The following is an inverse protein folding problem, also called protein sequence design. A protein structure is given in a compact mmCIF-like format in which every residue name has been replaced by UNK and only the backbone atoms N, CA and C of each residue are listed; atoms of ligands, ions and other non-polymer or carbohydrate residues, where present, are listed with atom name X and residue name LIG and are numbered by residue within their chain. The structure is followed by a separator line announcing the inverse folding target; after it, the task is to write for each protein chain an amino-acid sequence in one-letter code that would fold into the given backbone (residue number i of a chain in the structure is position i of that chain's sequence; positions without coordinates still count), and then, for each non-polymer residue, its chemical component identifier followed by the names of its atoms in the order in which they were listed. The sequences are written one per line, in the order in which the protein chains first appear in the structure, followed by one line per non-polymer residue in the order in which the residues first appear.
data_IF_137993043764
#
_entry.id   IF_137993043764
#
_cell.length_a   1.000
_cell.length_b   1.000
_cell.length_c   1.000
_cell.angle_alpha   90.00
_cell.angle_beta   90.00
_cell.angle_gamma   90.00
#
_symmetry.space_group_name_H-M   'P 1'
#
loop_
_entity.id
_entity.type
_entity.pdbx_description
1 polymer ?
#
# COMPACT_ATOMS: atom_id res chain seq x y z
N UNK A 1 -5.81 17.86 -21.64
CA UNK A 1 -5.71 17.14 -20.11
C UNK A 1 -7.02 17.24 -19.03
N UNK A 2 -6.88 16.67 -18.34
CA UNK A 2 -7.93 16.77 -16.95
C UNK A 2 -8.40 17.94 -16.91
N UNK A 3 -7.82 18.72 -16.31
CA UNK A 3 -7.49 19.83 -15.90
C UNK A 3 -8.30 20.98 -17.19
N UNK A 4 -8.56 20.64 -18.20
CA UNK A 4 -9.60 21.36 -19.39
C UNK A 4 -10.71 20.77 -19.31
N UNK A 5 -11.27 19.91 -18.56
CA UNK A 5 -12.33 19.26 -18.59
C UNK A 5 -13.07 19.23 -17.30
N UNK A 6 -12.50 19.34 -16.09
CA UNK A 6 -12.46 19.13 -14.75
C UNK A 6 -12.16 20.19 -13.61
N UNK A 7 -12.34 20.74 -12.92
CA UNK A 7 -11.92 21.57 -11.28
C UNK A 7 -11.44 20.20 -10.80
N UNK A 8 -10.36 19.92 -10.67
CA UNK A 8 -9.63 18.71 -9.60
C UNK A 8 -9.85 19.60 -8.11
N UNK A 9 -10.39 19.64 -6.88
CA UNK A 9 -10.47 20.06 -5.92
C UNK A 9 -9.58 19.24 -4.96
N UNK A 10 -9.30 18.08 -4.92
CA UNK A 10 -8.42 17.17 -3.59
C UNK A 10 -7.15 16.51 -4.20
N UNK A 11 -6.92 16.79 -5.52
CA UNK A 11 -5.21 16.19 -6.18
C UNK A 11 -5.81 15.23 -7.14
N UNK A 12 -4.60 14.52 -7.64
CA UNK A 12 -4.58 13.92 -8.31
C UNK A 12 -4.08 12.18 -7.62
N UNK A 13 -4.72 11.01 -7.35
CA UNK A 13 -3.84 10.02 -7.17
C UNK A 13 -3.69 8.78 -8.19
N UNK A 14 -2.57 8.04 -8.03
CA UNK A 14 -2.36 7.39 -8.83
C UNK A 14 -1.34 6.00 -8.18
N UNK A 15 -1.74 4.79 -8.89
CA UNK A 15 -1.23 3.74 -8.62
C UNK A 15 -0.14 3.29 -9.33
N UNK A 16 1.45 2.46 -8.36
CA UNK A 16 2.30 2.52 -9.45
C UNK A 16 2.97 0.97 -8.87
N UNK A 17 3.26 0.61 -9.52
CA UNK A 17 3.86 -0.91 -9.76
C UNK A 17 5.29 -0.33 -8.88
N UNK A 18 5.76 -1.35 -8.03
CA UNK A 18 7.30 -1.11 -7.16
C UNK A 18 8.39 -0.84 -8.60
N UNK A 19 8.32 -1.53 -9.37
CA UNK A 19 9.36 -1.45 -10.82
C UNK A 19 9.50 0.49 -10.92
N UNK A 20 8.21 0.97 -11.02
CA UNK A 20 8.17 2.07 -11.61
C UNK A 20 8.11 3.61 -10.58
N UNK A 21 8.39 2.84 -9.19
CA UNK A 21 9.18 3.56 -8.16
C UNK A 21 10.96 4.22 -8.31
N UNK A 22 11.23 5.16 -9.19
CA UNK A 22 12.25 5.78 -9.31
C UNK A 22 12.07 7.63 -9.67
N UNK A 23 13.39 7.84 -9.29
CA UNK A 23 13.00 9.93 -8.94
C UNK A 23 12.86 10.32 -10.87
N UNK A 24 13.00 9.82 -11.50
CA UNK A 24 12.25 10.35 -12.84
C UNK A 24 10.89 10.22 -12.86
N UNK A 25 10.23 8.94 -12.82
CA UNK A 25 8.72 9.05 -13.17
C UNK A 25 8.56 9.35 -11.65
N UNK A 26 9.01 9.76 -10.71
CA UNK A 26 8.10 9.85 -9.41
C UNK A 26 8.08 11.46 -9.85
N UNK A 27 9.29 12.20 -10.70
CA UNK A 27 9.43 14.21 -11.00
C UNK A 27 8.11 14.22 -11.80
N UNK A 28 8.46 13.10 -13.27
CA UNK A 28 7.49 13.72 -14.33
C UNK A 28 5.69 13.16 -13.67
N UNK A 29 5.31 12.73 -12.71
CA UNK A 29 4.58 12.47 -12.16
C UNK A 29 3.62 13.73 -11.08
N UNK A 30 4.84 13.81 -10.33
CA UNK A 30 4.61 15.32 -9.64
C UNK A 30 4.38 16.53 -10.63
N UNK A 31 5.27 16.84 -11.48
CA UNK A 31 5.06 18.12 -12.83
C UNK A 31 3.86 17.52 -13.39
N UNK A 32 3.12 16.62 -13.53
CA UNK A 32 1.59 16.12 -13.84
C UNK A 32 0.88 16.55 -13.08
N UNK A 33 0.99 17.30 -11.72
CA UNK A 33 -0.03 17.45 -10.75
C UNK A 33 -0.48 16.36 -10.06
N UNK A 34 0.05 14.95 -10.06
CA UNK A 34 0.10 14.13 -8.94
C UNK A 34 0.38 14.21 -7.37
N UNK A 35 -0.27 14.20 -6.72
CA UNK A 35 -0.49 14.43 -5.36
C UNK A 35 -0.33 13.37 -4.61
N UNK A 36 -0.61 11.94 -4.37
CA UNK A 36 -0.91 11.06 -3.97
C UNK A 36 -0.52 9.39 -4.69
N UNK A 37 0.33 8.94 -4.73
CA UNK A 37 1.11 7.67 -5.14
C UNK A 37 0.36 6.54 -3.87
N UNK A 38 -0.06 5.67 -4.51
CA UNK A 38 -0.20 3.96 -4.23
C UNK A 38 0.80 3.18 -4.93
N UNK A 39 1.40 2.51 -3.97
CA UNK A 39 2.43 1.78 -3.98
C UNK A 39 2.21 -0.13 -4.15
N UNK A 40 1.85 -1.00 -5.11
CA UNK A 40 1.37 -2.12 -4.87
C UNK A 40 2.70 -3.10 -4.26
N UNK A 41 2.89 -3.13 -2.86
CA UNK A 41 4.28 -3.54 -2.42
C UNK A 41 3.90 -5.46 -2.00
N UNK A 42 2.70 -5.38 -1.81
CA UNK A 42 1.96 -7.06 -1.33
C UNK A 42 2.90 -7.58 -0.35
N UNK A 43 4.37 -7.13 -0.35
CA UNK A 43 5.00 -7.77 0.98
C UNK A 43 6.88 -7.43 0.06
N UNK A 44 7.74 -6.84 1.70
CA UNK A 44 8.99 -6.60 1.50
C UNK A 44 9.69 -8.10 1.46
N UNK A 45 9.47 -9.14 1.95
CA UNK A 45 9.35 -10.55 2.17
C UNK A 45 9.44 -11.03 0.73
N UNK A 46 10.98 -11.19 0.42
CA UNK A 46 11.25 -12.45 -1.35
C UNK A 46 10.62 -13.66 -1.20
N UNK A 47 10.30 -14.22 -0.15
CA UNK A 47 9.34 -15.46 0.05
C UNK A 47 8.51 -15.30 -0.69
N UNK A 48 7.31 -14.40 0.22
CA UNK A 48 6.22 -13.92 -0.78
C UNK A 48 6.35 -13.52 -1.89
N UNK A 49 7.13 -12.36 -2.03
CA UNK A 49 7.03 -11.85 -3.58
C UNK A 49 7.39 -13.10 -4.64
N UNK A 50 7.87 -14.21 -4.11
CA UNK A 50 7.69 -15.29 -5.20
C UNK A 50 6.63 -16.29 -5.34
N UNK A 51 5.68 -16.22 -4.22
CA UNK A 51 4.33 -16.88 -4.04
C UNK A 51 3.34 -15.97 -4.77
N UNK A 52 3.81 -14.46 -4.78
CA UNK A 52 3.26 -14.00 -5.67
C UNK A 52 3.27 -13.58 -7.50
N UNK A 53 4.38 -14.25 -7.77
CA UNK A 53 5.53 -14.24 -9.04
C UNK A 53 5.73 -12.95 -9.49
N UNK A 54 6.57 -12.12 -8.60
CA UNK A 54 6.59 -11.00 -8.11
C UNK A 54 8.27 -11.01 -8.13
N UNK A 55 9.04 -10.07 -8.93
CA UNK A 55 10.43 -9.56 -8.27
C UNK A 55 10.92 -9.18 -7.25
N UNK A 56 11.78 -9.52 -6.24
CA UNK A 56 12.18 -8.80 -5.58
C UNK A 56 12.50 -7.60 -5.63
N UNK A 57 12.17 -6.38 -4.30
CA UNK A 57 11.87 -5.01 -4.15
C UNK A 57 13.35 -4.38 -3.75
N UNK A 58 13.56 -3.60 -4.92
CA UNK A 58 15.02 -3.07 -4.22
C UNK A 58 14.40 -1.46 -3.18
N UNK A 59 14.10 -2.14 -1.82
CA UNK A 59 14.13 -0.78 -0.59
C UNK A 59 15.05 0.25 -1.15
N UNK A 60 15.95 0.46 -1.27
CA UNK A 60 17.13 1.11 -1.70
C UNK A 60 17.01 2.04 -2.63
N UNK A 61 16.46 2.08 -3.68
CA UNK A 61 16.38 2.76 -5.08
C UNK A 61 15.04 3.44 -4.50
N UNK A 62 13.80 2.31 -3.61
CA UNK A 62 12.75 3.17 -3.49
C UNK A 62 12.60 4.28 -2.52
N UNK A 63 13.72 3.79 -1.54
CA UNK A 63 13.67 5.06 -0.51
C UNK A 63 14.45 6.57 -0.96
N UNK A 64 15.48 6.40 -1.40
CA UNK A 64 16.02 7.55 -2.47
C UNK A 64 14.92 8.28 -3.46
N UNK A 65 14.18 7.31 -4.33
CA UNK A 65 13.40 7.74 -4.93
C UNK A 65 12.17 8.88 -3.68
N UNK A 66 11.59 8.11 -3.24
CA UNK A 66 10.60 8.60 -1.89
C UNK A 66 11.55 9.81 -1.38
N UNK A 67 12.44 10.28 -0.94
CA UNK A 67 13.04 10.90 -0.30
C UNK A 67 13.16 12.30 -1.07
N UNK A 68 13.52 11.70 -2.61
CA UNK A 68 13.92 12.76 -3.13
C UNK A 68 12.57 13.16 -3.96
N UNK A 69 11.25 13.06 -3.83
CA UNK A 69 10.43 13.59 -4.43
C UNK A 69 9.23 13.60 -3.80
N UNK A 70 8.37 14.27 -3.21
CA UNK A 70 7.70 14.56 -2.04
C UNK A 70 6.18 14.33 -2.53
N UNK A 71 5.22 13.51 -1.78
CA UNK A 71 3.98 13.41 -2.15
C UNK A 71 3.27 14.20 -0.88
N UNK A 72 1.77 14.52 -1.17
CA UNK A 72 0.90 14.55 0.38
C UNK A 72 0.82 13.22 0.90
N UNK A 73 0.39 11.98 0.14
CA UNK A 73 0.05 10.88 0.41
C UNK A 73 0.93 9.87 -0.20
N UNK A 74 1.51 9.16 0.28
CA UNK A 74 2.42 8.04 -0.03
C UNK A 74 1.61 6.65 0.59
N UNK A 75 0.84 6.18 0.13
CA UNK A 75 0.05 4.47 0.40
C UNK A 75 1.28 3.64 -0.27
N UNK A 76 1.58 2.76 0.72
CA UNK A 76 2.16 1.73 0.23
C UNK A 76 0.86 0.28 0.81
N UNK A 77 0.48 -0.52 -0.27
CA UNK A 77 -0.26 -1.73 0.00
C UNK A 77 0.14 -3.24 0.11
N UNK A 78 -0.58 -3.72 0.68
CA UNK A 78 0.13 -4.99 1.42
C UNK A 78 -1.24 -6.07 1.20
N UNK A 79 -0.60 -7.37 0.88
CA UNK A 79 -1.78 -8.77 0.96
C UNK A 79 -1.07 -9.29 2.60
N UNK A 80 -2.26 -9.31 3.58
CA UNK A 80 -2.18 -9.77 4.50
C UNK A 80 -2.93 -11.19 4.49
N UNK A 81 -2.53 -12.57 5.32
CA UNK A 81 -3.16 -13.87 5.21
C UNK A 81 -2.20 -14.17 3.95
N UNK A 82 -1.41 -14.91 3.65
CA UNK A 82 -0.48 -15.07 2.13
C UNK A 82 -0.03 -16.49 3.58
N UNK A 83 -0.32 -17.67 2.63
CA UNK A 83 0.00 -19.23 3.27
C UNK A 83 1.84 -18.57 3.73
N UNK A 84 1.22 -19.39 4.73
CA UNK A 84 2.50 -19.31 6.16
C UNK A 84 3.42 -17.88 6.39
N UNK A 85 1.93 -16.63 6.22
CA UNK A 85 2.82 -15.82 6.88
C UNK A 85 2.44 -15.76 8.15
N UNK A 86 3.28 -14.94 8.90
CA UNK A 86 3.19 -14.49 10.64
C UNK A 86 2.77 -12.93 10.63
N UNK A 87 2.33 -13.04 12.12
CA UNK A 87 2.44 -11.36 12.13
C UNK A 87 4.03 -10.65 12.22
N UNK A 88 5.06 -11.49 13.00
CA UNK A 88 5.81 -10.48 12.39
C UNK A 88 6.48 -10.34 11.12
N UNK A 89 5.94 -11.18 10.18
CA UNK A 89 6.19 -10.71 8.83
C UNK A 89 5.30 -9.69 8.10
N UNK A 90 4.46 -9.26 8.41
CA UNK A 90 3.13 -8.21 8.34
C UNK A 90 3.39 -7.05 9.34
N UNK A 91 4.70 -7.32 10.61
CA UNK A 91 4.47 -6.48 11.18
C UNK A 91 6.20 -5.74 10.66
N UNK A 92 6.94 -6.78 10.21
CA UNK A 92 8.21 -5.91 9.48
C UNK A 92 7.71 -5.28 7.92
N UNK A 93 6.99 -5.47 7.04
CA UNK A 93 6.07 -5.38 5.96
C UNK A 93 5.58 -3.44 6.82
N UNK A 94 4.97 -3.69 7.08
CA UNK A 94 4.59 -2.09 7.74
C UNK A 94 5.66 -1.33 8.45
N UNK A 95 6.51 -1.87 9.24
CA UNK A 95 7.61 -1.26 9.84
C UNK A 95 8.60 -0.53 8.55
N UNK A 96 9.07 -1.71 7.91
CA UNK A 96 9.87 -0.95 6.39
C UNK A 96 8.79 -0.03 5.78
N UNK A 97 7.48 0.23 5.63
CA UNK A 97 7.21 0.91 4.62
C UNK A 97 6.72 2.35 5.35
N UNK A 98 6.49 2.72 6.37
CA UNK A 98 6.82 4.03 7.23
C UNK A 98 8.21 4.19 7.05
N UNK A 99 9.23 3.37 7.58
CA UNK A 99 10.94 3.45 7.52
C UNK A 99 10.98 4.20 5.88
N UNK A 100 10.75 3.68 4.80
CA UNK A 100 10.64 4.07 3.16
C UNK A 100 9.84 5.46 3.58
N UNK A 101 9.18 5.96 3.54
CA UNK A 101 8.67 7.17 4.01
C UNK A 101 6.98 7.30 3.53
N UNK A 102 6.80 6.08 3.87
CA UNK A 102 4.76 5.79 3.35
C UNK A 102 4.12 6.56 4.70
N UNK A 103 2.94 7.57 4.61
CA UNK A 103 2.79 7.68 5.54
C UNK A 103 1.30 7.50 5.89
N UNK A 104 0.79 5.93 4.73
CA UNK A 104 -0.60 5.45 4.80
C UNK A 104 -0.17 3.92 4.29
N UNK A 105 -0.57 2.93 4.63
CA UNK A 105 -0.66 1.48 4.22
C UNK A 105 -2.07 0.97 4.16
N UNK A 106 -2.06 0.41 3.22
CA UNK A 106 -3.44 -0.36 2.96
C UNK A 106 -3.02 -2.03 3.18
N UNK A 107 -3.93 -2.69 4.31
CA UNK A 107 -3.20 -4.54 4.12
C UNK A 107 -4.82 -5.13 3.68
N UNK A 108 -4.83 -5.83 2.82
CA UNK A 108 -5.72 -6.57 1.68
C UNK A 108 -5.65 -7.78 2.31
N UNK A 109 -6.79 -8.55 2.82
CA UNK A 109 -6.61 -10.26 2.96
C UNK A 109 -6.41 -11.21 1.82
N UNK A 110 -5.59 -11.69 1.58
CA UNK A 110 -5.09 -12.32 0.30
C UNK A 110 -6.30 -13.64 0.45
N UNK A 111 -6.86 -13.39 -0.95
CA UNK A 111 -8.21 -14.02 -1.37
C UNK A 111 -7.77 -15.08 -2.42
N UNK A 112 -8.45 -16.58 -2.41
CA UNK A 112 -8.17 -17.93 -2.99
C UNK A 112 -9.10 -17.65 -3.51
N UNK A 113 -9.17 -17.51 -5.19
CA UNK A 113 -10.34 -17.46 -5.94
C UNK A 113 -9.94 -19.08 -6.40
N UNK A 114 -11.32 -19.38 -6.25
CA UNK A 114 -11.89 -21.11 -6.23
C UNK A 114 -12.13 -21.35 -7.75
N UNK A 115 -12.09 -20.31 -8.69
CA UNK A 115 -11.55 -20.61 -10.37
C UNK A 115 -10.31 -21.19 -10.87
N UNK A 116 -9.56 -20.54 -9.86
CA UNK A 116 -8.12 -20.07 -10.23
C UNK A 116 -7.22 -21.59 -9.96
N UNK A 117 -6.38 -22.29 -11.04
CA UNK A 117 -5.90 -23.36 -10.25
C UNK A 117 -4.52 -23.06 -9.35
N UNK A 118 -5.02 -22.12 -8.38
CA UNK A 118 -3.64 -22.02 -7.40
C UNK A 118 -3.44 -23.19 -6.56
N UNK A 119 -2.11 -23.57 -6.55
CA UNK A 119 -1.78 -24.68 -5.93
C UNK A 119 -1.57 -23.94 -4.45
N UNK A 120 -1.95 -22.70 -3.96
CA UNK A 120 -1.50 -22.30 -2.71
C UNK A 120 -3.27 -22.04 -2.02
N UNK A 121 -3.25 -22.72 -0.79
CA UNK A 121 -4.56 -22.56 0.40
C UNK A 121 -4.46 -21.14 1.15
N UNK A 122 -5.18 -20.45 1.11
CA UNK A 122 -5.80 -19.25 1.83
C UNK A 122 -5.84 -19.81 3.24
N UNK A 123 -5.40 -18.73 4.23
CA UNK A 123 -5.24 -18.99 5.74
C UNK A 123 -6.59 -19.55 5.90
N UNK A 124 -6.88 -20.13 7.35
CA UNK A 124 -8.46 -20.04 7.64
C UNK A 124 -8.90 -18.97 8.10
N UNK A 125 -10.36 -18.64 7.95
CA UNK A 125 -10.44 -17.39 8.45
C UNK A 125 -10.51 -16.74 9.65
N UNK A 126 -10.49 -17.62 10.61
CA UNK A 126 -10.45 -17.77 12.21
C UNK A 126 -9.06 -17.12 12.49
N UNK A 127 -7.75 -17.54 11.52
CA UNK A 127 -6.40 -17.29 11.47
C UNK A 127 -6.47 -15.42 10.91
N UNK A 128 -7.21 -15.58 10.41
CA UNK A 128 -6.72 -14.71 9.68
C UNK A 128 -7.19 -13.13 10.22
N UNK A 129 -8.38 -13.50 10.91
CA UNK A 129 -9.06 -12.57 11.93
C UNK A 129 -8.11 -12.29 13.18
N UNK A 130 -7.97 -13.63 13.40
CA UNK A 130 -6.79 -13.00 14.63
C UNK A 130 -5.54 -12.12 14.47
N UNK A 131 -4.80 -12.54 13.27
CA UNK A 131 -3.51 -11.59 12.24
C UNK A 131 -4.10 -10.42 12.25
N UNK A 132 -5.46 -9.88 11.85
CA UNK A 132 -6.16 -8.68 10.90
C UNK A 132 -6.03 -7.92 12.98
N UNK A 133 -6.49 -8.90 13.68
CA UNK A 133 -7.01 -8.00 15.10
C UNK A 133 -5.53 -7.49 16.06
N UNK A 134 -4.12 -8.30 15.79
CA UNK A 134 -3.16 -8.31 16.20
C UNK A 134 -2.36 -7.32 15.74
N UNK A 135 -2.68 -7.24 14.12
CA UNK A 135 -1.49 -5.91 13.24
C UNK A 135 -2.23 -4.59 13.82
N UNK A 136 -3.68 -4.78 14.03
CA UNK A 136 -4.50 -3.45 14.19
C UNK A 136 -3.99 -3.02 15.47
N UNK A 137 -4.13 -3.86 16.45
CA UNK A 137 -3.23 -3.79 17.74
C UNK A 137 -2.07 -2.99 17.70
N UNK A 138 -1.07 -3.54 17.17
CA UNK A 138 0.32 -3.07 16.97
C UNK A 138 0.20 -1.52 16.09
N UNK A 139 -0.08 -1.42 15.17
CA UNK A 139 -0.59 -0.09 14.60
C UNK A 139 -0.73 0.97 15.28
N UNK A 140 -1.88 1.07 15.92
CA UNK A 140 -2.80 1.43 17.22
C UNK A 140 -1.74 2.01 18.26
N UNK A 141 -0.76 0.66 18.86
CA UNK A 141 0.19 0.82 20.23
C UNK A 141 1.38 1.36 19.38
N UNK A 142 1.42 2.24 17.88
CA UNK A 142 2.67 2.76 17.42
C UNK A 142 1.98 3.74 16.96
N UNK A 143 0.54 4.14 17.70
CA UNK A 143 -0.18 6.01 17.41
C UNK A 143 -0.65 6.13 16.20
N UNK A 144 -0.94 4.97 15.25
CA UNK A 144 -1.26 5.11 13.82
C UNK A 144 -2.73 5.53 13.77
N UNK A 145 -3.25 5.87 12.85
CA UNK A 145 -4.99 6.36 12.68
C UNK A 145 -5.04 5.51 11.84
N UNK A 146 -6.63 4.34 12.17
CA UNK A 146 -7.28 3.59 11.45
C UNK A 146 -8.11 3.86 10.74
N UNK A 147 -7.96 4.22 8.98
CA UNK A 147 -8.95 5.14 8.72
C UNK A 147 -10.40 4.06 7.84
N UNK A 148 -10.07 2.76 8.15
CA UNK A 148 -10.92 2.06 7.65
C UNK A 148 -10.53 0.59 8.01
N UNK A 149 -10.97 -0.22 7.55
CA UNK A 149 -10.66 -1.91 8.06
C UNK A 149 -9.65 -2.69 7.79
N UNK A 150 -9.13 -2.29 6.30
CA UNK A 150 -7.59 -2.09 6.07
C UNK A 150 -6.88 -1.01 5.88
N UNK A 151 -6.54 0.01 6.52
CA UNK A 151 -5.97 0.74 6.18
C UNK A 151 -5.19 1.48 7.62
N UNK A 152 -4.27 2.33 7.89
CA UNK A 152 -3.43 2.69 8.70
C UNK A 152 -2.62 3.80 8.35
N UNK A 153 -2.74 4.79 8.85
CA UNK A 153 -2.03 6.42 8.60
C UNK A 153 -0.99 6.70 10.08
N UNK A 154 -0.17 7.27 9.61
CA UNK A 154 0.93 7.87 10.52
C UNK A 154 0.59 9.54 10.89
N UNK A 155 -0.63 9.81 10.46
CA UNK A 155 -1.32 11.20 10.33
C UNK A 155 -2.34 11.59 10.27
N UNK A 156 -3.15 12.63 10.76
CA UNK A 156 -4.98 12.74 11.00
C UNK A 156 -5.19 13.09 9.49
N UNK A 157 -4.61 13.34 8.39
CA UNK A 157 -4.71 13.88 7.17
C UNK A 157 -4.71 12.78 5.80
N UNK A 158 -4.09 11.73 6.12
CA UNK A 158 -3.99 10.88 5.30
C UNK A 158 -5.17 9.81 4.83
N UNK A 159 -5.99 10.68 4.03
CA UNK A 159 -7.17 9.69 3.52
C UNK A 159 -7.06 9.74 1.81
N UNK A 160 -6.45 8.73 1.96
CA UNK A 160 -5.79 7.96 0.58
C UNK A 160 -7.06 7.49 -0.25
N UNK A 161 -8.09 6.66 0.56
CA UNK A 161 -8.78 5.50 0.27
C UNK A 161 -10.09 6.67 -1.01
N UNK A 162 -10.02 6.62 -2.65
CA UNK A 162 -10.97 6.37 -3.42
C UNK A 162 -12.57 6.52 -2.97
N UNK A 163 -12.79 5.23 -2.58
CA UNK A 163 -13.75 5.01 -2.01
C UNK A 163 -14.49 5.59 -0.88
N UNK A 164 -14.20 6.25 0.00
CA UNK A 164 -14.66 7.31 1.00
C UNK A 164 -14.81 8.90 0.75
N UNK A 165 -14.93 9.18 -0.71
CA UNK A 165 -14.87 10.32 -1.13
C UNK A 165 -16.50 10.27 -1.97
N UNK A 166 -16.67 11.48 -1.40
CA UNK A 166 -18.26 11.61 -2.02
C UNK A 166 -17.80 12.02 -3.78
N UNK A 167 -16.78 12.57 -4.23
CA UNK A 167 -16.57 13.31 -5.74
C UNK A 167 -15.40 12.46 -6.37
N UNK A 168 -15.29 11.15 -7.10
CA UNK A 168 -13.93 11.16 -7.46
C UNK A 168 -14.44 10.35 -8.74
N UNK A 169 -13.64 10.84 -9.70
CA UNK A 169 -13.21 9.60 -11.02
C UNK A 169 -12.40 8.95 -11.30
N UNK A 170 -12.86 7.60 -11.61
CA UNK A 170 -12.02 6.70 -11.83
C UNK A 170 -11.75 6.45 -13.24
N UNK A 171 -10.21 5.74 -13.49
CA UNK A 171 -9.96 5.66 -15.03
C UNK A 171 -9.47 4.56 -15.26
#
# INVERSE_FOLDING_TARGET
ALSEHFIITEGIGLELHPDNVNVETLQMLKDAGVTKISIGIQSFCDKYQKILGRKKIDTAEMMSALSAVSFETVSMDFIFALPGQTYDDLKSDIDTAFLLGANHVAIYPFIDFTFTESPVTAMPKKDKRELLDAITQYCLGKGYSRNSIWTFSSGTDANYSSMTRDNFLGF
#
